data_IF_655693629177
#
_entry.id   IF_655693629177
#
_cell.length_a   1.000
_cell.length_b   1.000
_cell.length_c   1.000
_cell.angle_alpha   90.00
_cell.angle_beta   90.00
_cell.angle_gamma   90.00
#
_symmetry.space_group_name_H-M   'P 1'
#
loop_
_entity.id
_entity.type
_entity.pdbx_description
1 polymer ?
#
# COMPACT_ATOMS: atom_id res chain seq x y z
N UNK A 1 22.70 56.51 -55.36
CA UNK A 1 23.98 54.79 -54.32
C UNK A 1 22.80 54.89 -53.48
N UNK A 2 22.12 53.87 -53.56
CA UNK A 2 21.01 53.27 -52.43
C UNK A 2 21.89 51.91 -51.61
N UNK A 3 22.37 52.07 -50.41
CA UNK A 3 22.84 51.08 -49.23
C UNK A 3 21.38 50.41 -48.80
N UNK A 4 21.09 49.52 -49.37
CA UNK A 4 19.99 48.53 -48.78
C UNK A 4 20.79 47.77 -47.03
N UNK A 5 20.41 48.32 -45.93
CA UNK A 5 20.91 47.61 -44.61
C UNK A 5 19.74 46.52 -44.69
N UNK A 6 20.67 45.14 -44.74
CA UNK A 6 19.69 44.44 -44.34
C UNK A 6 19.75 43.73 -42.63
N UNK A 7 18.60 44.06 -42.23
CA UNK A 7 18.66 43.99 -40.77
C UNK A 7 18.02 42.36 -40.44
N UNK A 8 18.84 41.82 -40.01
CA UNK A 8 18.78 40.34 -39.57
C UNK A 8 18.46 39.78 -37.99
N UNK A 9 16.85 39.68 -38.33
CA UNK A 9 16.13 39.74 -36.49
C UNK A 9 16.43 37.99 -36.50
N UNK A 10 17.62 38.07 -35.33
CA UNK A 10 17.71 37.13 -34.83
C UNK A 10 16.37 36.47 -33.69
N UNK A 11 15.88 34.82 -34.47
CA UNK A 11 14.47 34.41 -33.32
C UNK A 11 15.39 33.61 -32.13
N UNK A 12 15.73 34.44 -30.95
CA UNK A 12 16.11 33.45 -30.16
C UNK A 12 15.07 32.57 -29.53
N UNK A 13 15.13 31.20 -30.08
CA UNK A 13 13.87 30.52 -29.18
C UNK A 13 14.46 30.09 -27.78
N UNK A 14 13.77 30.31 -26.88
CA UNK A 14 13.88 30.16 -25.37
C UNK A 14 12.82 28.91 -25.28
N UNK A 15 14.13 27.99 -25.27
CA UNK A 15 13.73 26.42 -25.22
C UNK A 15 13.36 26.74 -23.63
N UNK A 16 12.25 26.71 -23.29
CA UNK A 16 11.64 26.14 -21.63
C UNK A 16 11.96 25.15 -21.68
N UNK A 17 13.05 24.22 -21.02
CA UNK A 17 12.99 22.98 -20.61
C UNK A 17 12.29 22.60 -19.75
N UNK A 18 11.11 22.14 -20.02
CA UNK A 18 10.12 21.34 -18.96
C UNK A 18 10.62 20.60 -17.80
N UNK A 19 11.07 21.28 -16.68
CA UNK A 19 11.60 20.59 -15.77
C UNK A 19 10.02 19.56 -15.55
N UNK A 20 10.45 18.04 -15.52
CA UNK A 20 9.70 17.65 -14.69
C UNK A 20 9.05 17.54 -13.38
N UNK A 21 7.29 17.95 -13.30
CA UNK A 21 7.17 17.89 -11.49
C UNK A 21 7.40 16.96 -10.89
N UNK A 22 8.30 17.43 -9.82
CA UNK A 22 8.63 16.18 -8.92
C UNK A 22 7.91 15.39 -7.48
N UNK A 23 7.27 14.83 -7.07
CA UNK A 23 6.48 14.78 -6.15
C UNK A 23 7.38 13.44 -4.59
N UNK A 24 6.63 13.69 -3.58
CA UNK A 24 6.97 12.51 -2.74
C UNK A 24 6.05 11.99 -2.67
N UNK A 25 6.60 10.59 -2.46
CA UNK A 25 5.26 9.51 -2.06
C UNK A 25 5.93 8.47 -0.73
N UNK A 26 5.05 8.62 -0.01
CA UNK A 26 5.58 8.19 1.31
C UNK A 26 4.92 6.30 1.39
N UNK A 27 5.57 6.15 2.14
CA UNK A 27 5.12 4.10 2.62
C UNK A 27 5.84 4.14 4.02
N UNK A 28 5.20 2.81 4.33
CA UNK A 28 6.04 2.18 5.67
C UNK A 28 7.92 2.04 5.77
N UNK A 29 7.74 0.83 4.84
CA UNK A 29 8.97 0.61 4.05
C UNK A 29 8.88 -0.89 5.45
N UNK A 30 8.06 -1.50 5.64
CA UNK A 30 8.12 -2.62 6.72
C UNK A 30 6.97 -3.53 6.54
N UNK A 31 6.06 -3.82 5.19
CA UNK A 31 4.64 -4.58 5.13
C UNK A 31 5.13 -5.44 3.66
N UNK A 32 6.36 -6.49 3.73
CA UNK A 32 6.71 -7.07 2.81
C UNK A 32 5.24 -8.20 2.18
N UNK A 33 4.68 -8.33 1.29
CA UNK A 33 5.49 -8.21 -0.37
C UNK A 33 5.32 -6.80 -0.93
N UNK A 34 4.44 -6.12 -0.20
CA UNK A 34 4.18 -4.63 -0.59
C UNK A 34 5.05 -3.66 -0.23
N UNK A 35 5.58 -3.22 0.43
CA UNK A 35 6.50 -2.22 0.60
C UNK A 35 8.06 -2.95 1.60
N UNK A 36 9.10 -2.59 1.48
CA UNK A 36 10.02 -3.15 2.47
C UNK A 36 11.44 -2.36 2.39
N UNK A 37 12.18 -2.20 3.62
CA UNK A 37 13.55 -1.61 3.06
C UNK A 37 14.38 -2.85 3.20
N UNK A 38 15.26 -2.55 2.21
CA UNK A 38 16.21 -4.07 2.25
C UNK A 38 17.77 -4.06 2.90
N UNK A 39 18.52 -5.02 3.30
CA UNK A 39 19.79 -4.91 3.60
C UNK A 39 20.61 -3.55 3.02
N UNK A 40 20.50 -3.37 2.46
CA UNK A 40 20.93 -1.93 1.88
C UNK A 40 20.80 -0.63 2.30
N UNK A 41 19.28 -0.51 2.60
CA UNK A 41 18.44 0.59 2.83
C UNK A 41 17.48 1.16 2.10
N UNK A 42 17.42 0.36 1.05
CA UNK A 42 16.95 0.53 -0.47
C UNK A 42 15.78 -0.24 -0.38
N UNK A 43 14.53 0.94 -0.80
CA UNK A 43 12.81 0.80 -0.13
C UNK A 43 12.68 -0.19 -1.82
N UNK A 44 11.41 -1.22 -1.61
CA UNK A 44 11.68 -1.82 -2.46
C UNK A 44 10.22 -2.92 -2.20
N UNK A 45 9.84 -3.49 -2.99
CA UNK A 45 7.92 -3.95 -3.19
C UNK A 45 7.16 -3.68 -4.11
N UNK A 46 6.08 -4.22 -3.67
CA UNK A 46 4.71 -4.17 -4.67
C UNK A 46 4.24 -2.58 -5.01
N UNK A 47 4.32 -2.19 -3.81
CA UNK A 47 3.59 -0.58 -4.23
C UNK A 47 5.07 0.64 -4.59
N UNK A 48 6.25 -0.04 -4.32
CA UNK A 48 7.41 0.47 -5.00
C UNK A 48 7.84 0.69 -6.71
N UNK A 49 7.40 -0.59 -6.99
CA UNK A 49 7.43 -1.30 -8.64
C UNK A 49 5.83 -0.67 -9.02
N UNK A 50 5.13 -0.88 -8.74
CA UNK A 50 3.51 -0.19 -8.90
C UNK A 50 3.36 1.65 -9.32
N UNK A 51 4.19 2.38 -8.27
CA UNK A 51 4.53 3.94 -8.33
C UNK A 51 5.59 4.33 -9.19
N UNK A 52 6.67 3.80 -9.08
CA UNK A 52 7.71 3.61 -10.13
C UNK A 52 7.02 3.59 -11.53
N UNK A 53 6.84 2.58 -12.37
CA UNK A 53 5.51 2.83 -13.22
C UNK A 53 4.51 3.72 -13.65
N UNK A 54 4.26 3.59 -12.43
CA UNK A 54 2.69 5.09 -12.41
C UNK A 54 3.44 6.51 -12.80
N UNK A 55 4.11 6.41 -12.08
CA UNK A 55 5.14 7.92 -11.93
C UNK A 55 5.75 8.13 -13.45
N UNK A 56 6.30 7.20 -13.88
CA UNK A 56 7.18 7.21 -15.47
C UNK A 56 5.81 7.59 -16.28
N UNK A 57 4.75 6.70 -16.28
CA UNK A 57 3.33 7.30 -16.96
C UNK A 57 2.66 8.42 -17.26
N UNK A 58 2.59 8.78 -15.79
CA UNK A 58 2.54 10.47 -15.57
C UNK A 58 3.04 11.49 -16.20
N UNK A 59 4.54 10.84 -16.48
CA UNK A 59 5.48 11.87 -16.96
C UNK A 59 5.72 12.54 -15.78
N UNK A 60 5.78 12.43 -14.84
CA UNK A 60 6.45 13.30 -13.22
C UNK A 60 7.63 12.45 -12.86
N UNK A 61 8.94 12.92 -11.88
CA UNK A 61 9.49 12.35 -11.31
C UNK A 61 9.08 12.49 -9.73
N UNK A 62 9.46 11.11 -8.86
CA UNK A 62 8.54 10.45 -7.60
C UNK A 62 10.07 9.80 -6.96
N UNK A 63 10.29 10.57 -5.62
CA UNK A 63 10.84 9.91 -4.94
C UNK A 63 9.87 9.33 -3.80
N UNK A 64 10.23 7.91 -3.41
CA UNK A 64 9.56 7.47 -2.13
C UNK A 64 10.49 7.78 -0.90
N UNK A 65 9.87 7.92 0.24
CA UNK A 65 10.31 8.13 1.59
C UNK A 65 9.72 7.64 2.48
N UNK A 66 10.77 7.34 4.11
CA UNK A 66 9.78 6.52 4.74
C UNK A 66 8.87 7.22 5.72
N UNK A 67 7.59 6.67 5.95
CA UNK A 67 7.14 7.45 7.31
C UNK A 67 5.83 6.16 8.09
N UNK A 68 6.69 6.10 9.09
CA UNK A 68 5.55 5.50 10.15
C UNK A 68 4.23 5.55 9.78
N UNK A 69 3.23 4.44 9.92
CA UNK A 69 2.25 4.14 9.38
C UNK A 69 1.39 4.93 10.08
N UNK A 70 1.72 4.97 11.19
CA UNK A 70 0.08 5.86 12.34
C UNK A 70 0.06 7.20 11.87
N UNK A 71 1.30 7.56 11.70
CA UNK A 71 1.22 9.25 11.24
C UNK A 71 1.45 9.73 9.78
N UNK A 72 1.09 8.29 8.75
CA UNK A 72 0.99 8.33 7.57
C UNK A 72 -0.45 9.56 6.84
N UNK A 73 -1.16 9.13 7.77
CA UNK A 73 -2.07 10.34 6.97
C UNK A 73 -2.34 11.40 7.14
N UNK A 74 -1.86 11.94 8.77
CA UNK A 74 -1.60 13.05 9.40
C UNK A 74 -0.72 14.29 8.80
N UNK A 75 0.23 13.16 8.56
CA UNK A 75 1.84 13.80 7.36
C UNK A 75 1.23 13.93 6.26
N UNK A 76 0.39 13.48 5.42
CA UNK A 76 -0.11 13.69 4.23
C UNK A 76 -0.62 15.25 3.86
N UNK A 77 -2.07 15.04 4.89
CA UNK A 77 -2.66 16.55 5.21
C UNK A 77 -1.77 17.23 5.66
N UNK A 78 -0.88 17.23 6.82
CA UNK A 78 0.54 18.60 6.59
C UNK A 78 1.44 18.76 5.26
N UNK A 79 0.97 18.19 4.69
CA UNK A 79 1.98 18.00 3.19
C UNK A 79 3.77 18.05 2.95
N UNK A 80 4.04 17.11 4.21
CA UNK A 80 5.02 16.81 4.43
C UNK A 80 5.44 15.73 2.99
N UNK A 81 4.72 15.47 2.31
CA UNK A 81 4.61 14.73 1.09
C UNK A 81 3.67 14.87 0.51
N UNK A 82 3.52 13.92 -1.11
CA UNK A 82 2.02 14.29 -1.62
C UNK A 82 1.23 13.80 -2.03
N UNK A 83 1.65 11.53 -1.92
CA UNK A 83 1.00 10.82 -2.22
C UNK A 83 0.95 10.08 -1.19
N UNK A 84 0.90 8.41 -0.69
CA UNK A 84 1.07 7.41 -0.13
C UNK A 84 0.57 5.91 -0.75
N UNK A 85 1.69 5.34 -0.59
CA UNK A 85 1.47 3.85 -1.36
C UNK A 85 1.87 3.24 -0.34
N UNK A 86 1.53 2.24 -0.01
CA UNK A 86 1.42 1.72 1.78
C UNK A 86 0.86 0.86 1.82
N UNK A 87 -0.14 0.03 0.78
CA UNK A 87 -1.43 -0.53 1.09
C UNK A 87 -2.38 -0.46 1.64
N UNK A 88 -2.35 0.97 1.36
CA UNK A 88 -3.54 1.44 1.73
C UNK A 88 -4.78 1.49 1.40
N UNK A 89 -5.94 0.41 2.13
CA UNK A 89 -7.03 0.17 2.25
C UNK A 89 -7.81 1.49 1.77
N UNK A 90 -9.04 1.14 0.55
CA UNK A 90 -9.84 2.84 0.59
C UNK A 90 -10.45 1.80 1.68
N UNK A 91 -11.10 3.23 2.10
CA UNK A 91 -12.41 3.34 3.28
C UNK A 91 -13.00 4.05 3.36
N UNK A 92 -14.56 4.11 3.49
CA UNK A 92 -15.10 5.32 3.55
C UNK A 92 -14.99 6.36 4.93
N UNK A 93 -14.57 5.63 6.05
CA UNK A 93 -13.46 6.51 6.87
C UNK A 93 -12.58 7.41 6.45
N UNK A 94 -11.66 6.36 5.76
CA UNK A 94 -10.52 7.90 5.42
C UNK A 94 -10.73 8.44 4.19
N UNK A 95 -11.80 8.20 3.09
CA UNK A 95 -12.48 8.96 2.24
C UNK A 95 -13.01 10.45 3.14
N UNK A 96 -13.08 10.47 3.93
CA UNK A 96 -13.68 12.04 4.76
C UNK A 96 -12.61 12.47 4.69
N UNK A 97 -11.29 12.07 5.23
CA UNK A 97 -10.37 12.50 5.38
C UNK A 97 -9.37 13.34 4.26
N UNK A 98 -9.29 12.08 3.63
CA UNK A 98 -8.33 11.97 2.06
C UNK A 98 -8.94 11.42 0.90
N UNK A 99 -8.07 11.67 -0.52
CA UNK A 99 -8.89 11.47 -1.55
C UNK A 99 -7.93 9.97 -1.65
N UNK A 100 -8.67 9.06 -2.94
CA UNK A 100 -7.84 7.84 -3.39
C UNK A 100 -7.58 8.25 -4.75
N UNK A 101 -6.63 7.10 -5.70
CA UNK A 101 -6.93 6.95 -6.80
C UNK A 101 -8.01 5.83 -6.70
N UNK A 102 -8.36 5.37 -8.18
CA UNK A 102 -8.70 3.74 -8.20
C UNK A 102 -8.12 3.43 -7.65
N UNK A 103 -7.77 1.98 -7.21
CA UNK A 103 -7.45 0.85 -6.67
C UNK A 103 -6.38 0.06 -7.43
N UNK A 104 -4.65 0.25 -7.07
CA UNK A 104 -3.68 -0.83 -8.01
C UNK A 104 -3.77 -1.74 -7.61
N UNK A 105 -4.54 -2.28 -6.52
CA UNK A 105 -4.61 -3.78 -5.93
C UNK A 105 -5.98 -4.24 -5.71
N UNK A 106 -6.22 -5.31 -5.91
CA UNK A 106 -7.76 -6.34 -5.63
C UNK A 106 -8.15 -6.02 -3.89
N UNK A 107 -9.39 -6.39 -3.80
CA UNK A 107 -10.03 -6.60 -2.81
C UNK A 107 -9.10 -7.51 -2.21
N UNK A 108 -8.41 -7.45 -0.77
CA UNK A 108 -7.75 -8.56 0.21
C UNK A 108 -8.41 -8.75 1.16
N UNK A 109 -9.32 -10.06 1.34
CA UNK A 109 -10.12 -10.69 2.43
C UNK A 109 -9.16 -10.45 3.70
N UNK A 110 -9.15 -9.62 4.46
CA UNK A 110 -7.98 -10.38 6.03
C UNK A 110 -8.27 -11.76 7.02
N UNK A 111 -7.14 -11.93 7.12
CA UNK A 111 -7.47 -13.42 7.66
C UNK A 111 -6.45 -13.55 8.72
N UNK A 112 -7.13 -14.64 9.71
CA UNK A 112 -6.28 -14.65 10.79
C UNK A 112 -4.99 -15.63 10.67
N UNK A 113 -4.07 -15.45 11.54
CA UNK A 113 -2.47 -16.32 11.45
C UNK A 113 -2.66 -16.52 12.45
N UNK A 114 -2.00 -17.80 12.93
CA UNK A 114 -1.56 -18.64 14.56
C UNK A 114 -0.52 -19.05 14.20
N UNK A 115 0.20 -19.95 15.22
CA UNK A 115 0.80 -21.09 15.25
C UNK A 115 0.10 -22.19 14.77
N UNK A 116 1.00 -23.00 13.98
CA UNK A 116 0.16 -24.47 13.44
C UNK A 116 -0.31 -25.11 15.09
N UNK A 117 0.60 -25.10 16.03
CA UNK A 117 -0.12 -25.59 17.15
C UNK A 117 -1.56 -25.09 18.16
N UNK A 118 -1.42 -23.62 18.08
CA UNK A 118 -2.55 -23.02 18.37
C UNK A 118 -3.90 -23.62 18.07
N UNK A 119 -4.84 -23.60 18.66
CA UNK A 119 -6.10 -24.14 18.38
C UNK A 119 -7.20 -23.24 19.10
N UNK A 120 -8.30 -22.69 18.01
CA UNK A 120 -9.24 -21.27 18.03
C UNK A 120 -10.55 -22.16 17.39
N UNK A 121 -11.59 -21.62 18.41
CA UNK A 121 -12.91 -21.95 17.92
C UNK A 121 -13.53 -20.50 17.70
N UNK A 122 -13.16 -20.51 16.06
CA UNK A 122 -13.20 -19.50 15.38
C UNK A 122 -15.25 -18.67 15.40
N UNK A 123 -15.70 -19.77 15.79
CA UNK A 123 -17.15 -19.51 16.04
C UNK A 123 -17.69 -18.54 16.90
N UNK A 124 -16.58 -18.48 18.22
CA UNK A 124 -16.49 -18.31 19.66
C UNK A 124 -15.22 -17.89 20.02
N UNK A 125 -14.75 -17.08 19.31
CA UNK A 125 -13.28 -16.44 20.40
C UNK A 125 -13.20 -15.70 21.21
N UNK A 126 -12.54 -16.55 22.19
CA UNK A 126 -13.14 -15.59 24.03
C UNK A 126 -11.85 -16.27 24.33
N UNK A 127 -11.24 -15.14 25.65
CA UNK A 127 -9.90 -15.33 26.82
C UNK A 127 -8.67 -15.43 25.69
N UNK A 128 -8.78 -15.05 24.48
CA UNK A 128 -7.33 -15.08 23.50
C UNK A 128 -7.10 -13.45 23.71
N UNK A 129 -5.62 -13.60 22.72
CA UNK A 129 -4.70 -12.31 22.63
C UNK A 129 -5.08 -12.31 21.19
N UNK A 130 -5.88 -11.56 20.64
CA UNK A 130 -5.18 -10.85 19.28
C UNK A 130 -4.94 -9.81 19.21
N UNK A 131 -3.61 -9.71 18.07
CA UNK A 131 -2.81 -8.42 17.33
C UNK A 131 -3.42 -7.92 16.41
N UNK A 132 -3.05 -7.03 15.87
CA UNK A 132 -2.83 -6.34 14.61
C UNK A 132 -1.92 -4.83 14.72
N UNK A 133 -1.20 -4.61 13.33
CA UNK A 133 -0.58 -3.28 13.67
C UNK A 133 -1.73 -2.07 13.64
N UNK A 134 -1.72 -0.78 14.62
CA UNK A 134 -2.25 -0.20 14.94
C UNK A 134 -2.85 1.13 13.95
N UNK A 135 -3.92 1.65 13.83
CA UNK A 135 -4.22 2.72 13.20
C UNK A 135 -5.06 1.77 11.82
N UNK A 136 -5.14 0.30 12.20
CA UNK A 136 -5.32 -0.29 10.34
C UNK A 136 -6.89 -0.21 10.57
N UNK A 137 -7.27 -1.11 9.53
CA UNK A 137 -8.55 -1.64 9.37
C UNK A 137 -8.89 -2.90 10.03
N UNK A 138 -8.07 -3.82 10.12
CA UNK A 138 -7.79 -4.89 11.04
C UNK A 138 -7.60 -4.82 12.26
N UNK A 139 -7.09 -3.85 12.91
CA UNK A 139 -7.11 -3.42 14.61
C UNK A 139 -8.56 -2.24 14.93
N UNK A 140 -9.06 -1.88 13.98
CA UNK A 140 -10.33 -1.16 14.37
C UNK A 140 -11.66 -2.61 14.32
N UNK A 141 -11.51 -3.71 13.41
CA UNK A 141 -12.65 -4.47 13.08
C UNK A 141 -12.15 -5.73 14.25
N UNK A 142 -11.01 -6.00 14.98
CA UNK A 142 -10.85 -7.00 16.27
C UNK A 142 -11.25 -5.93 17.59
N UNK A 143 -10.91 -4.50 17.42
CA UNK A 143 -11.58 -3.91 18.48
C UNK A 143 -13.20 -3.98 18.76
N UNK A 144 -13.66 -3.63 17.52
CA UNK A 144 -15.31 -3.63 17.54
C UNK A 144 -15.90 -5.33 17.59
N UNK A 145 -14.97 -5.98 17.62
CA UNK A 145 -15.69 -7.24 17.60
C UNK A 145 -15.69 -8.39 18.14
N UNK A 146 -14.30 -7.99 18.60
CA UNK A 146 -13.63 -9.50 19.60
C UNK A 146 -13.17 -8.83 21.28
N UNK A 147 -13.31 -7.66 21.01
CA UNK A 147 -12.47 -6.64 22.55
C UNK A 147 -13.26 -6.55 24.05
N UNK A 148 -14.30 -6.90 23.74
CA UNK A 148 -15.46 -7.27 24.75
C UNK A 148 -14.94 -8.91 26.05
N UNK A 149 -14.45 -9.69 24.51
CA UNK A 149 -14.64 -11.47 25.11
C UNK A 149 -13.13 -11.51 25.30
N UNK A 150 -12.32 -10.37 25.20
CA UNK A 150 -10.59 -10.95 24.67
C UNK A 150 -9.21 -9.36 24.98
N UNK A 151 -8.03 -9.95 24.79
CA UNK A 151 -7.50 -8.82 24.84
C UNK A 151 -6.78 -8.61 23.26
N UNK A 152 -6.99 -7.06 22.99
CA UNK A 152 -6.92 -6.97 21.97
C UNK A 152 -5.43 -6.14 22.08
N UNK A 153 -3.69 -6.51 21.17
CA UNK A 153 -2.92 -5.59 21.63
C UNK A 153 -2.66 -5.00 20.14
N UNK A 154 -2.08 -3.88 20.19
CA UNK A 154 -1.65 -3.19 19.00
C UNK A 154 -0.48 -3.25 18.61
N UNK A 155 0.95 -3.05 17.30
CA UNK A 155 1.83 -2.93 17.44
C UNK A 155 2.09 -2.07 16.28
N UNK A 156 3.32 -0.95 16.81
CA UNK A 156 3.84 -0.11 15.71
C UNK A 156 4.12 -0.52 14.31
N UNK A 157 4.73 -2.13 14.24
CA UNK A 157 4.95 -3.10 12.70
C UNK A 157 4.45 -3.89 12.62
N UNK A 158 4.16 -4.38 12.18
CA UNK A 158 3.95 -6.15 11.73
C UNK A 158 4.92 -6.69 12.03
N UNK A 159 6.35 -6.26 11.63
CA UNK A 159 7.38 -6.98 12.45
C UNK A 159 7.59 -7.33 14.13
N UNK A 160 7.05 -6.77 14.77
CA UNK A 160 6.53 -6.95 16.36
C UNK A 160 5.21 -7.74 16.48
N UNK A 161 4.47 -7.50 15.84
CA UNK A 161 3.20 -8.57 16.03
C UNK A 161 3.74 -9.62 15.32
N UNK A 162 4.91 -10.02 14.17
CA UNK A 162 5.00 -11.23 14.14
C UNK A 162 6.44 -12.03 15.17
N UNK A 163 6.89 -11.00 15.80
CA UNK A 163 7.81 -11.66 16.59
C UNK A 163 6.95 -11.82 17.76
N UNK A 164 6.04 -11.03 18.14
CA UNK A 164 4.80 -11.77 19.45
C UNK A 164 4.19 -12.95 19.21
N UNK A 165 3.75 -13.56 17.98
CA UNK A 165 2.78 -14.70 17.81
C UNK A 165 3.79 -15.57 17.88
N UNK A 166 5.50 -15.14 17.19
CA UNK A 166 6.49 -16.29 16.97
C UNK A 166 6.54 -16.77 18.91
N UNK A 167 6.92 -15.93 19.93
CA UNK A 167 7.28 -16.12 21.19
C UNK A 167 5.94 -16.67 21.81
N UNK A 168 4.93 -16.79 21.43
CA UNK A 168 3.36 -17.25 22.08
C UNK A 168 3.08 -16.32 22.91
N UNK A 169 3.35 -14.96 22.70
CA UNK A 169 2.75 -14.19 23.38
C UNK A 169 1.74 -13.20 23.16
N UNK A 170 1.62 -13.63 21.77
CA UNK A 170 0.01 -13.58 21.50
C UNK A 170 -0.50 -14.60 20.46
N UNK A 171 -1.84 -14.97 20.72
CA UNK A 171 -2.47 -16.53 19.67
C UNK A 171 -3.07 -16.18 18.46
N UNK A 172 -3.21 -14.76 18.12
CA UNK A 172 -3.94 -14.86 16.75
C UNK A 172 -2.99 -13.23 16.26
N UNK A 173 -2.84 -13.05 15.14
CA UNK A 173 -2.87 -11.86 14.16
C UNK A 173 -4.11 -11.92 13.34
N UNK A 174 -4.72 -10.87 13.29
CA UNK A 174 -5.59 -10.18 11.78
C UNK A 174 -4.80 -9.54 10.92
N UNK A 175 -4.80 -10.05 9.80
CA UNK A 175 -3.70 -9.18 8.46
C UNK A 175 -4.39 -9.57 7.02
N UNK A 176 -4.12 -8.64 6.33
CA UNK A 176 -4.73 -8.96 4.59
C UNK A 176 -3.75 -10.86 4.42
N UNK A 177 -4.75 -11.33 3.96
CA UNK A 177 -5.01 -12.37 3.45
C UNK A 177 -3.60 -12.79 1.99
N UNK A 178 -3.11 -11.99 1.71
CA UNK A 178 -1.92 -12.53 0.68
C UNK A 178 -0.31 -12.29 1.61
N UNK A 179 -0.50 -11.49 2.65
CA UNK A 179 0.77 -11.16 3.41
C UNK A 179 0.65 -12.70 4.84
N UNK A 180 -0.76 -12.83 4.94
CA UNK A 180 -0.64 -14.09 6.20
C UNK A 180 -0.37 -15.22 4.89
N UNK A 181 -0.96 -15.24 3.47
CA UNK A 181 -0.25 -16.52 2.74
C UNK A 181 0.98 -16.45 2.30
N UNK A 182 2.08 -15.26 1.95
CA UNK A 182 3.18 -15.23 2.05
C UNK A 182 4.23 -15.74 3.57
N UNK A 183 3.61 -15.05 4.89
CA UNK A 183 3.99 -15.47 5.83
C UNK A 183 3.86 -16.95 6.74
N UNK A 184 2.70 -17.59 6.13
CA UNK A 184 2.88 -19.05 5.99
C UNK A 184 3.38 -20.10 5.06
N UNK A 185 3.81 -19.56 4.03
CA UNK A 185 4.53 -20.01 3.35
C UNK A 185 5.87 -19.94 3.21
N UNK A 186 6.78 -18.93 4.04
CA UNK A 186 7.91 -19.16 3.93
C UNK A 186 7.79 -19.39 5.78
N UNK A 187 7.14 -20.03 6.69
CA UNK A 187 7.23 -20.34 8.06
C UNK A 187 7.68 -21.81 8.25
N UNK A 188 7.61 -22.82 7.44
CA UNK A 188 8.28 -23.81 7.16
C UNK A 188 7.45 -24.77 8.19
N UNK A 189 5.89 -24.53 8.00
CA UNK A 189 4.76 -24.84 8.85
C UNK A 189 4.94 -24.82 10.27
N UNK A 190 5.36 -23.73 10.40
CA UNK A 190 5.30 -22.89 11.92
C UNK A 190 4.18 -22.47 12.81
N UNK A 191 3.35 -21.45 10.72
CA UNK A 191 2.37 -20.87 11.03
C UNK A 191 0.99 -21.28 10.18
N UNK A 192 -0.36 -21.37 10.55
CA UNK A 192 -1.01 -21.48 9.37
C UNK A 192 -2.03 -20.21 9.47
N UNK A 193 -2.60 -20.19 8.75
CA UNK A 193 -3.88 -19.08 8.20
C UNK A 193 -5.11 -20.06 8.36
N UNK A 194 -6.36 -19.88 9.07
CA UNK A 194 -7.02 -20.33 9.33
C UNK A 194 -8.09 -19.59 10.17
N UNK A 195 -9.36 -20.32 9.97
CA UNK A 195 -11.00 -19.21 9.98
C UNK A 195 -11.62 -18.81 9.01
N UNK A 196 -12.26 -17.85 8.98
CA UNK A 196 -12.83 -16.78 7.86
C UNK A 196 -12.45 -15.86 7.56
N UNK A 197 -12.27 -15.56 6.23
CA UNK A 197 -11.67 -14.37 5.62
C UNK A 197 -13.07 -13.46 6.04
N UNK A 198 -12.42 -12.13 6.06
CA UNK A 198 -13.11 -11.21 6.19
C UNK A 198 -13.16 -10.28 5.21
N UNK A 199 -13.90 -9.73 4.31
CA UNK A 199 -13.07 -8.84 3.62
C UNK A 199 -13.78 -6.85 4.23
N UNK A 200 -12.57 -6.10 4.36
CA UNK A 200 -12.87 -5.20 5.43
C UNK A 200 -11.99 -4.32 4.10
N UNK A 201 -12.37 -3.11 3.10
CA UNK A 201 -11.94 -2.14 2.32
C UNK A 201 -12.48 -2.98 0.70
N UNK A 202 -12.23 -1.84 -0.13
CA UNK A 202 -12.83 -1.83 -1.43
C UNK A 202 -11.47 -1.77 -2.01
N UNK A 203 -10.50 -2.43 -1.76
CA UNK A 203 -9.00 -2.61 -2.24
C UNK A 203 -7.96 -1.35 -1.94
N UNK A 204 -6.90 -1.69 -2.31
CA UNK A 204 -6.03 -0.65 -2.20
C UNK A 204 -5.50 0.56 -3.44
N UNK A 205 -5.73 1.56 -2.67
CA UNK A 205 -5.51 3.04 -4.01
C UNK A 205 -4.10 3.56 -3.02
N UNK A 206 -4.00 4.56 -4.10
CA UNK A 206 -2.76 5.98 -3.84
C UNK A 206 -3.38 6.91 -2.75
N UNK A 207 -3.38 7.08 -1.56
CA UNK A 207 -3.48 8.06 -0.62
C UNK A 207 -3.16 9.32 -1.03
N UNK A 208 -3.94 10.52 -1.59
CA UNK A 208 -4.09 11.53 -2.15
C UNK A 208 -5.00 12.92 -0.77
N UNK A 209 -4.11 13.90 -1.43
CA UNK A 209 -4.39 14.69 -0.51
C UNK A 209 -6.13 15.50 -1.17
N UNK A 210 -7.34 15.89 -0.79
CA UNK A 210 -8.83 16.17 -1.46
C UNK A 210 -8.27 17.78 -2.24
N UNK A 211 -7.65 17.97 -2.17
CA UNK A 211 -7.07 19.33 -2.93
C UNK A 211 -6.21 18.94 -4.21
N UNK A 212 -5.50 18.22 -4.53
CA UNK A 212 -4.32 17.62 -5.71
C UNK A 212 -5.00 16.79 -6.33
N UNK A 213 -6.47 16.99 -6.90
CA UNK A 213 -7.34 16.51 -8.11
C UNK A 213 -6.26 16.36 -9.23
N UNK A 214 -5.50 17.23 -9.75
CA UNK A 214 -4.64 17.28 -10.78
C UNK A 214 -3.93 16.03 -10.62
N UNK A 215 -3.28 15.78 -9.33
CA UNK A 215 -2.28 14.69 -9.27
C UNK A 215 -2.88 13.30 -9.35
N UNK A 216 -4.12 13.09 -8.67
CA UNK A 216 -5.03 12.25 -9.02
C UNK A 216 -5.13 11.44 -10.17
N UNK A 217 -5.96 12.53 -10.70
CA UNK A 217 -6.03 12.48 -12.08
C UNK A 217 -5.09 11.80 -13.40
N UNK A 218 -4.10 12.35 -12.97
CA UNK A 218 -2.80 11.65 -13.19
C UNK A 218 -2.52 10.83 -13.14
N UNK A 219 -2.45 10.00 -11.95
CA UNK A 219 -2.17 9.02 -11.97
C UNK A 219 -3.47 7.91 -11.88
N UNK A 220 -4.34 8.20 -12.10
CA UNK A 220 -5.52 7.39 -11.92
C UNK A 220 -5.53 7.39 -14.12
N UNK A 221 -4.89 7.82 -14.67
CA UNK A 221 -4.90 8.13 -15.94
C UNK A 221 -3.73 6.90 -16.17
N UNK A 222 -2.76 7.23 -15.55
CA UNK A 222 -1.14 6.30 -15.64
C UNK A 222 -1.57 4.51 -15.42
N UNK A 223 -2.80 4.68 -14.22
CA UNK A 223 -3.22 3.38 -13.44
C UNK A 223 -3.76 2.32 -14.69
N UNK A 224 -4.92 3.34 -15.28
CA UNK A 224 -6.13 2.75 -15.97
C UNK A 224 -5.18 2.07 -17.44
N UNK A 225 -3.92 2.88 -17.66
CA UNK A 225 -3.18 2.67 -18.89
C UNK A 225 -2.52 0.93 -18.67
N UNK A 226 -1.83 0.47 -17.19
CA UNK A 226 -1.74 -0.14 -16.55
C UNK A 226 -2.40 -1.99 -16.27
N UNK A 227 -3.15 -1.32 -16.50
CA UNK A 227 -4.41 -2.13 -15.82
C UNK A 227 -4.31 -2.16 -17.51
N UNK A 228 -4.83 -1.66 -18.41
CA UNK A 228 -5.25 -2.40 -19.73
C UNK A 228 -4.17 -3.12 -20.75
N UNK A 229 -3.00 -2.26 -21.06
CA UNK A 229 -1.94 -3.24 -21.44
C UNK A 229 -1.20 -4.69 -19.89
N UNK A 230 -2.10 -4.54 -19.11
CA UNK A 230 -1.56 -6.04 -18.20
C UNK A 230 -0.40 -5.70 -17.54
N UNK A 231 0.56 -4.56 -17.23
CA UNK A 231 1.57 -4.60 -16.26
C UNK A 231 0.82 -4.60 -14.96
N UNK A 232 -0.13 -4.01 -14.68
CA UNK A 232 -0.36 -3.80 -13.21
C UNK A 232 -0.78 -5.63 -12.69
N UNK A 233 -1.59 -6.45 -13.88
CA UNK A 233 -1.48 -7.55 -13.71
C UNK A 233 -0.06 -9.04 -13.46
N UNK A 234 1.19 -8.33 -14.34
CA UNK A 234 2.33 -8.57 -13.97
C UNK A 234 2.82 -8.45 -12.95
N UNK A 235 2.50 -7.25 -11.79
CA UNK A 235 2.96 -6.96 -11.45
C UNK A 235 2.57 -7.58 -9.69
N UNK A 236 1.26 -8.08 -9.96
CA UNK A 236 0.51 -8.81 -8.88
C UNK A 236 1.16 -10.26 -8.94
N UNK A 237 1.12 -10.79 -10.03
CA UNK A 237 1.39 -12.18 -10.35
C UNK A 237 3.53 -12.13 -9.86
N UNK A 238 4.29 -10.81 -9.89
CA UNK A 238 5.85 -10.99 -9.76
C UNK A 238 5.41 -11.09 -8.17
N UNK A 239 4.96 -10.29 -7.56
CA UNK A 239 4.83 -9.97 -6.18
C UNK A 239 3.96 -10.85 -5.33
N UNK A 240 3.06 -11.78 -5.65
CA UNK A 240 1.76 -12.41 -4.92
C UNK A 240 1.96 -13.86 -5.97
N UNK A 241 2.70 -14.56 -5.84
CA UNK A 241 2.39 -15.98 -7.17
C UNK A 241 1.23 -16.75 -6.60
N UNK A 242 0.87 -17.00 -5.62
CA UNK A 242 -0.46 -17.44 -5.09
C UNK A 242 -1.64 -16.92 -5.39
N UNK A 243 -1.88 -15.97 -5.63
CA UNK A 243 -3.20 -15.72 -6.25
C UNK A 243 -3.19 -15.76 -7.92
N UNK A 244 -3.73 -17.24 -7.95
CA UNK A 244 -4.05 -17.70 -9.27
C UNK A 244 -5.67 -16.78 -9.94
N UNK A 245 -6.40 -15.97 -9.08
CA UNK A 245 -7.72 -15.97 -10.10
C UNK A 245 -7.60 -14.47 -10.74
N UNK A 246 -6.20 -14.23 -11.29
CA UNK A 246 -6.34 -13.35 -12.49
C UNK A 246 -6.77 -13.69 -13.99
N UNK A 247 -6.97 -13.32 -14.61
CA UNK A 247 -6.19 -11.61 -14.69
C UNK A 247 -7.23 -10.73 -14.00
N UNK A 248 -6.46 -9.73 -12.94
CA UNK A 248 -7.29 -8.93 -11.53
C UNK A 248 -7.74 -7.92 -12.51
N UNK A 249 -7.42 -6.97 -13.80
CA UNK A 249 -7.49 -6.08 -14.49
C UNK A 249 -7.82 -6.03 -15.40
N UNK A 250 -6.82 -6.64 -16.59
CA UNK A 250 -7.04 -6.93 -17.93
C UNK A 250 -8.21 -8.19 -18.30
N UNK A 251 -8.99 -7.61 -19.21
CA UNK A 251 -10.04 -8.19 -19.94
C UNK A 251 -9.56 -8.83 -20.90
#
# INVERSE_FOLDING_TARGET
>A
MNRLVLATVALAALTFGAHAQSYKIATEGSYPPYNFTDDSGKLGGYDIDVGTEMCKRAAVECTFITNDWDSIIPNLIAGNYDAIMDDMSITDERKQTIAFTDPYFPPDPSTYLTLSTTKVDYANIKGMKLGAQKATIQANYLNANFKADNTILTYDTQDQEMADLNAGNIDIIFLDGSVVGEAVAASGGKLKADGPSVLIGDGVGVGMRKADADLTKKFNDALTAMKSDGTLDGLITKYFPDKKDGPFYKK
#
